data_IF_983417679960
#
_entry.id   IF_983417679960
#
_cell.length_a   1.000
_cell.length_b   1.000
_cell.length_c   1.000
_cell.angle_alpha   90.00
_cell.angle_beta   90.00
_cell.angle_gamma   90.00
#
_symmetry.space_group_name_H-M   'P 1'
#
loop_
_entity.id
_entity.type
_entity.pdbx_description
1 polymer ?
#
# COMPACT_ATOMS: atom_id res chain seq x y z
N UNK A 1 -28.59 -28.09 -5.44
CA UNK A 1 -26.78 -28.26 -4.97
C UNK A 1 -25.77 -27.49 -5.44
N UNK A 2 -25.81 -27.13 -6.36
CA UNK A 2 -24.40 -26.83 -7.27
C UNK A 2 -24.27 -25.24 -7.26
N UNK A 3 -25.58 -24.62 -6.83
CA UNK A 3 -25.31 -22.94 -6.35
C UNK A 3 -24.75 -22.75 -5.23
N UNK A 4 -24.95 -23.57 -4.42
CA UNK A 4 -24.10 -23.61 -3.05
C UNK A 4 -23.26 -23.56 -2.93
N UNK A 5 -21.91 -24.87 -3.39
CA UNK A 5 -20.62 -25.03 -3.50
C UNK A 5 -19.92 -24.00 -4.23
N UNK A 6 -20.60 -23.25 -5.27
CA UNK A 6 -19.41 -22.19 -6.48
C UNK A 6 -19.24 -21.00 -5.00
N UNK A 7 -20.16 -20.63 -4.20
CA UNK A 7 -20.05 -19.34 -3.07
C UNK A 7 -19.58 -20.03 -2.08
N UNK A 8 -18.90 -21.25 -1.40
CA UNK A 8 -18.25 -21.69 -0.46
C UNK A 8 -16.69 -21.40 -1.28
N UNK A 9 -16.63 -22.24 -2.24
CA UNK A 9 -14.98 -22.00 -2.91
C UNK A 9 -14.04 -20.45 -3.18
N UNK A 10 -15.45 -19.60 -3.46
CA UNK A 10 -14.67 -18.36 -3.56
C UNK A 10 -14.42 -17.82 -2.41
N UNK A 11 -15.74 -17.70 -1.48
CA UNK A 11 -15.18 -17.29 -0.07
C UNK A 11 -13.87 -17.81 0.88
N UNK A 12 -13.69 -19.00 1.07
CA UNK A 12 -12.17 -19.37 1.55
C UNK A 12 -11.43 -18.71 1.09
N UNK A 13 -11.11 -18.42 -0.54
CA UNK A 13 -10.11 -17.47 -0.68
C UNK A 13 -10.47 -15.72 -0.29
N UNK A 14 -11.16 -15.24 -0.33
CA UNK A 14 -11.91 -14.57 0.11
C UNK A 14 -11.47 -13.83 1.50
N UNK A 15 -12.11 -14.92 2.09
CA UNK A 15 -11.73 -14.53 3.96
C UNK A 15 -10.41 -14.27 4.17
N UNK A 16 -9.80 -15.39 3.91
CA UNK A 16 -8.33 -15.84 4.20
C UNK A 16 -7.66 -14.78 3.97
N UNK A 17 -7.61 -14.01 2.50
CA UNK A 17 -7.13 -12.76 2.32
C UNK A 17 -7.17 -11.32 2.66
N UNK A 18 -9.07 -11.70 3.18
CA UNK A 18 -9.49 -10.78 4.29
C UNK A 18 -8.59 -10.99 5.70
N UNK A 19 -8.42 -11.93 6.02
CA UNK A 19 -7.84 -12.42 7.81
C UNK A 19 -6.37 -11.74 7.47
N UNK A 20 -5.77 -11.84 6.44
CA UNK A 20 -4.68 -11.59 6.35
C UNK A 20 -4.50 -10.05 6.07
N UNK A 21 -5.18 -9.19 5.36
CA UNK A 21 -5.18 -7.59 5.81
C UNK A 21 -5.33 -6.99 6.78
N UNK A 22 -6.13 -7.78 7.86
CA UNK A 22 -6.63 -6.83 9.14
C UNK A 22 -5.55 -7.26 10.05
N UNK A 23 -4.22 -8.51 10.11
CA UNK A 23 -3.50 -9.12 10.64
C UNK A 23 -2.38 -8.62 10.77
N UNK A 24 -2.08 -8.17 8.83
CA UNK A 24 -1.13 -7.20 8.62
C UNK A 24 -1.14 -5.95 9.28
N UNK A 25 -2.43 -5.07 9.41
CA UNK A 25 -2.46 -3.85 9.77
C UNK A 25 -2.42 -4.23 11.52
N UNK A 26 -2.36 -5.15 11.88
CA UNK A 26 -2.56 -4.91 13.65
C UNK A 26 -0.84 -5.29 13.91
N UNK A 27 -0.53 -6.58 13.26
CA UNK A 27 1.14 -6.23 13.22
C UNK A 27 1.74 -5.12 13.12
N UNK A 28 1.36 -4.11 12.26
CA UNK A 28 2.39 -3.02 12.27
C UNK A 28 1.77 -2.00 12.94
N UNK A 29 0.24 -1.82 13.47
CA UNK A 29 0.14 -0.90 14.45
C UNK A 29 1.54 -1.30 15.83
N UNK A 30 1.13 -2.55 16.27
CA UNK A 30 2.46 -3.03 16.99
C UNK A 30 3.88 -3.09 17.18
N UNK A 31 4.14 -3.09 16.19
CA UNK A 31 5.51 -2.66 15.46
C UNK A 31 5.55 -1.39 15.62
N UNK A 32 4.54 -0.52 15.56
CA UNK A 32 4.61 1.18 15.79
C UNK A 32 4.72 1.82 17.49
N UNK A 33 4.05 0.61 17.55
CA UNK A 33 3.65 1.08 19.09
C UNK A 33 5.30 0.72 19.89
N UNK A 34 6.07 -0.35 19.55
CA UNK A 34 7.21 -0.77 19.94
C UNK A 34 8.20 0.35 19.57
N UNK A 35 8.54 0.82 18.60
CA UNK A 35 9.15 1.22 17.72
C UNK A 35 8.63 1.95 16.85
N UNK A 36 7.93 3.23 16.83
CA UNK A 36 7.29 4.62 16.03
C UNK A 36 8.12 4.75 15.04
N UNK A 37 9.31 4.65 14.68
CA UNK A 37 9.77 5.10 13.68
C UNK A 37 10.36 3.89 12.90
N UNK A 38 9.63 2.82 12.79
CA UNK A 38 10.09 1.15 12.54
C UNK A 38 9.59 1.57 10.70
N UNK A 39 10.62 1.48 9.90
CA UNK A 39 10.33 1.75 8.50
C UNK A 39 9.67 0.73 7.65
N UNK A 40 9.56 -0.27 7.41
CA UNK A 40 8.64 -1.42 6.87
C UNK A 40 7.42 -1.51 8.13
N UNK A 41 7.24 -0.98 9.13
CA UNK A 41 5.50 -0.98 9.57
C UNK A 41 4.71 0.57 9.39
N UNK A 42 5.90 1.66 9.11
CA UNK A 42 5.02 2.42 8.61
C UNK A 42 4.28 2.47 7.04
N UNK A 43 5.59 1.30 6.63
CA UNK A 43 5.13 1.42 4.95
C UNK A 43 3.97 1.11 4.67
N UNK A 44 3.80 -0.40 5.54
CA UNK A 44 2.75 -1.12 5.60
C UNK A 44 1.68 -0.36 5.90
N UNK A 45 1.47 0.47 7.04
CA UNK A 45 0.29 1.48 7.55
C UNK A 45 -0.49 2.30 6.18
N UNK A 46 0.93 3.14 5.61
CA UNK A 46 0.33 4.12 4.46
C UNK A 46 -0.18 2.79 3.48
N UNK A 47 0.62 1.77 3.10
CA UNK A 47 -0.39 1.00 2.12
C UNK A 47 -1.38 0.69 1.94
N UNK A 48 -1.93 0.21 3.86
CA UNK A 48 -2.87 -0.60 4.19
C UNK A 48 -4.52 0.61 4.13
N UNK A 49 -3.68 1.98 4.25
CA UNK A 49 -4.51 2.71 3.88
C UNK A 49 -5.17 2.93 2.37
N UNK A 50 -3.82 3.35 1.42
CA UNK A 50 -4.11 3.37 0.21
C UNK A 50 -4.89 2.55 -0.61
N UNK A 51 -3.68 1.21 -0.33
CA UNK A 51 -5.40 -0.06 -0.80
C UNK A 51 -6.42 0.02 -0.53
N UNK A 52 -6.61 0.10 0.92
CA UNK A 52 -8.71 0.34 0.99
C UNK A 52 -9.51 1.32 0.64
N UNK A 53 -8.39 2.36 -0.09
CA UNK A 53 -9.15 3.82 -0.37
C UNK A 53 -9.39 3.02 -2.13
N UNK A 54 -8.99 2.81 -2.31
CA UNK A 54 -8.47 1.79 -4.28
C UNK A 54 -9.53 1.27 -4.41
N UNK A 55 -10.26 0.20 -3.67
CA UNK A 55 -10.97 -0.40 -3.65
C UNK A 55 -12.52 0.38 -4.52
N UNK A 56 -13.00 -0.46 -5.12
CA UNK A 56 -14.46 0.28 -5.85
C UNK A 56 -15.40 -0.37 -4.67
N UNK A 57 -16.54 0.03 -5.06
CA UNK A 57 -17.98 -0.26 -4.05
C UNK A 57 -18.05 -1.52 -3.84
N UNK A 58 -17.85 -2.34 -4.86
CA UNK A 58 -18.16 -3.89 -4.63
C UNK A 58 -17.31 -4.17 -3.94
N UNK A 59 -15.95 -4.08 -3.89
CA UNK A 59 -15.05 -4.66 -3.38
C UNK A 59 -15.32 -3.92 -1.51
N UNK A 60 -15.42 -2.94 -1.84
CA UNK A 60 -15.31 -2.37 -0.47
C UNK A 60 -17.09 -2.88 0.30
N UNK A 61 -17.76 -3.10 -0.01
CA UNK A 61 -18.83 -4.18 -0.02
C UNK A 61 -18.48 -5.45 0.78
N UNK A 62 -18.13 -5.90 -0.03
CA UNK A 62 -17.45 -7.91 0.59
C UNK A 62 -16.16 -7.27 1.49
N UNK A 63 -15.38 -6.25 1.28
CA UNK A 63 -14.23 -6.01 2.32
C UNK A 63 -14.70 -5.95 3.73
N UNK A 64 -15.85 -4.39 3.62
CA UNK A 64 -16.45 -4.80 5.08
C UNK A 64 -17.20 -5.36 5.46
N UNK A 65 -18.13 -6.69 4.79
CA UNK A 65 -18.65 -7.55 5.70
C UNK A 65 -17.64 -8.87 5.66
N UNK A 66 -16.46 -8.90 5.38
CA UNK A 66 -15.56 -9.90 5.87
C UNK A 66 -14.40 -9.29 6.85
N UNK A 67 -13.80 -8.20 6.84
CA UNK A 67 -12.71 -7.09 7.69
C UNK A 67 -13.69 -6.45 8.84
N UNK A 68 -14.73 -6.46 8.84
CA UNK A 68 -15.33 -5.39 9.39
C UNK A 68 -15.55 -3.61 9.09
N UNK A 69 -16.82 -3.40 9.34
CA UNK A 69 -16.90 -2.34 8.52
C UNK A 69 -16.11 -1.19 9.25
N UNK A 70 -15.97 -1.21 10.35
CA UNK A 70 -15.50 0.13 11.56
C UNK A 70 -13.91 0.06 11.27
N UNK A 71 -13.01 -1.15 11.06
CA UNK A 71 -11.67 -0.95 10.59
C UNK A 71 -11.60 -0.14 9.48
N UNK A 72 -12.02 -0.72 8.08
CA UNK A 72 -12.19 -0.01 6.89
C UNK A 72 -12.25 1.38 7.09
N UNK A 73 -13.33 1.61 7.99
CA UNK A 73 -14.38 3.04 7.69
C UNK A 73 -12.74 3.63 8.14
N UNK A 74 -11.90 3.76 9.24
CA UNK A 74 -10.59 4.47 9.27
C UNK A 74 -9.74 5.11 7.93
N UNK A 75 -9.50 4.54 7.08
CA UNK A 75 -8.35 4.48 6.60
C UNK A 75 -8.80 5.81 5.11
N UNK A 76 -7.99 6.33 4.90
CA UNK A 76 -7.57 7.83 4.13
C UNK A 76 -7.00 7.82 3.95
N UNK A 77 -6.56 9.20 2.68
CA UNK A 77 -5.73 9.52 2.06
C UNK A 77 -4.35 9.86 2.62
N UNK A 78 -4.75 10.64 3.67
CA UNK A 78 -4.27 12.06 4.47
C UNK A 78 -3.03 11.06 5.24
N UNK A 79 -3.74 9.49 5.93
CA UNK A 79 -3.02 8.67 6.63
C UNK A 79 -1.65 7.71 6.08
N UNK A 80 -2.58 7.55 4.50
CA UNK A 80 -1.99 6.94 3.62
C UNK A 80 -0.21 7.65 2.88
N UNK A 81 -0.46 8.88 2.89
CA UNK A 81 0.61 10.12 2.34
C UNK A 81 1.71 10.37 3.64
N UNK A 82 1.22 10.57 5.42
CA UNK A 82 2.13 10.58 6.35
C UNK A 82 2.38 9.29 6.36
N UNK A 83 2.00 8.20 6.62
CA UNK A 83 2.96 7.32 6.89
C UNK A 83 4.19 7.03 6.04
N UNK A 84 3.75 6.95 4.82
CA UNK A 84 4.40 6.68 3.63
C UNK A 84 5.51 7.87 3.59
N UNK A 85 5.09 9.02 3.61
CA UNK A 85 6.18 10.30 4.18
C UNK A 85 7.10 10.02 4.97
N UNK A 86 6.66 9.54 5.63
CA UNK A 86 7.46 9.15 7.36
C UNK A 86 8.93 7.87 7.27
N UNK A 87 7.90 6.95 6.29
CA UNK A 87 8.88 5.67 5.76
C UNK A 87 9.87 6.47 4.77
N UNK A 88 9.63 7.05 3.92
CA UNK A 88 10.83 7.26 2.94
C UNK A 88 11.86 8.22 3.96
N UNK A 89 11.49 8.91 5.03
CA UNK A 89 12.09 10.02 5.80
C UNK A 89 13.05 9.23 7.11
N UNK A 90 13.06 7.55 7.51
CA UNK A 90 13.29 7.15 8.28
C UNK A 90 14.48 6.25 7.11
N UNK A 91 13.88 5.71 6.38
CA UNK A 91 14.79 4.67 5.42
C UNK A 91 14.84 5.34 4.50
N UNK A 92 16.00 6.31 3.49
CA UNK A 92 15.67 6.93 2.36
C UNK A 92 16.42 6.36 1.13
N UNK A 93 16.88 5.33 1.43
CA UNK A 93 17.84 4.17 0.76
C UNK A 93 16.77 3.34 -0.10
N UNK A 94 15.77 2.88 0.75
CA UNK A 94 14.19 2.23 -0.11
C UNK A 94 13.59 2.44 -1.08
N UNK A 95 13.71 1.73 -2.19
CA UNK A 95 13.81 2.51 -3.28
C UNK A 95 11.85 1.97 -3.34
N UNK A 96 11.51 0.72 -2.40
CA UNK A 96 10.11 0.53 -2.51
C UNK A 96 9.07 1.41 -2.01
N UNK A 97 9.57 2.03 -0.66
CA UNK A 97 9.01 2.86 -0.26
C UNK A 97 8.80 4.20 -0.80
N UNK A 98 9.77 4.96 -1.64
CA UNK A 98 9.69 5.78 -2.73
C UNK A 98 8.97 5.61 -3.73
N UNK A 99 8.56 4.72 -4.35
CA UNK A 99 7.91 3.87 -5.27
C UNK A 99 6.53 3.96 -5.12
N UNK A 100 5.96 3.23 -3.72
CA UNK A 100 4.38 3.60 -3.69
C UNK A 100 4.73 4.91 -3.10
N UNK A 101 5.24 5.52 -2.17
CA UNK A 101 4.81 6.99 -2.15
C UNK A 101 4.34 7.84 -3.36
N UNK A 102 5.35 7.45 -4.51
CA UNK A 102 5.16 8.51 -5.45
C UNK A 102 3.75 7.61 -6.38
N UNK A 103 3.62 6.64 -5.92
CA UNK A 103 1.71 6.19 -6.20
C UNK A 103 0.73 6.64 -5.63
N UNK A 104 0.81 6.39 -4.35
CA UNK A 104 -0.12 7.28 -3.38
C UNK A 104 -0.49 8.70 -4.01
N UNK A 105 1.17 9.56 -3.90
CA UNK A 105 0.81 11.09 -4.80
C UNK A 105 0.10 11.18 -6.08
N UNK A 106 0.47 9.74 -7.11
CA UNK A 106 -0.37 9.81 -8.25
C UNK A 106 -1.94 9.84 -7.74
N UNK A 107 -2.47 8.72 -7.02
CA UNK A 107 -3.48 8.93 -6.59
C UNK A 107 -4.62 9.96 -6.17
N UNK A 108 -3.43 11.16 -5.23
CA UNK A 108 -4.12 11.75 -4.81
C UNK A 108 -3.98 13.27 -5.93
N UNK A 109 -3.59 13.12 -6.88
CA UNK A 109 -3.07 14.08 -7.88
C UNK A 109 -2.16 14.83 -7.67
N UNK A 110 -1.42 15.15 -6.57
CA UNK A 110 -0.03 15.46 -6.25
C UNK A 110 1.17 15.05 -7.00
N UNK A 111 0.94 15.58 -8.59
CA UNK A 111 1.49 14.74 -9.92
C UNK A 111 2.99 15.43 -9.75
N UNK A 112 3.33 16.49 -9.67
CA UNK A 112 4.43 17.20 -9.43
C UNK A 112 5.68 16.26 -8.36
N UNK A 113 4.94 15.62 -7.41
CA UNK A 113 5.88 15.11 -6.55
C UNK A 113 5.75 13.49 -6.41
N UNK A 114 4.94 13.20 -6.93
CA UNK A 114 4.97 11.66 -7.53
C UNK A 114 6.20 11.30 -8.68
N UNK A 115 6.26 12.53 -9.62
CA UNK A 115 7.24 12.80 -10.84
C UNK A 115 8.61 12.50 -10.10
N UNK A 116 8.52 13.65 -9.24
CA UNK A 116 10.04 13.87 -8.48
C UNK A 116 10.59 12.74 -7.91
N UNK A 117 9.74 11.88 -7.39
CA UNK A 117 9.53 10.66 -6.17
C UNK A 117 9.97 9.55 -7.62
N UNK A 118 9.12 9.12 -8.70
CA UNK A 118 9.87 8.33 -9.81
C UNK A 118 10.87 8.26 -10.48
N UNK A 119 11.18 9.79 -10.84
CA UNK A 119 12.55 10.32 -11.12
C UNK A 119 13.93 9.57 -10.15
N UNK A 120 13.94 9.51 -8.81
CA UNK A 120 14.47 9.35 -7.98
C UNK A 120 14.67 8.11 -7.84
N UNK A 121 14.05 7.41 -8.03
CA UNK A 121 14.28 5.90 -8.26
C UNK A 121 14.41 5.31 -9.18
N UNK A 122 14.51 6.06 -10.73
CA UNK A 122 14.82 5.38 -11.95
C UNK A 122 16.49 5.82 -11.31
N UNK A 123 16.86 7.14 -10.93
CA UNK A 123 18.52 7.48 -11.30
C UNK A 123 18.94 7.09 -9.91
N UNK A 124 18.13 6.19 -9.00
CA UNK A 124 18.84 6.06 -7.84
C UNK A 124 20.03 4.62 -8.52
N UNK A 125 21.68 4.90 -8.06
CA UNK A 125 22.50 4.12 -8.33
C UNK A 125 23.08 3.28 -7.14
N UNK A 126 22.27 2.98 -6.03
CA UNK A 126 22.92 1.84 -4.92
C UNK A 126 21.82 0.84 -5.00
N UNK A 127 22.33 -0.17 -5.45
CA UNK A 127 21.73 -1.22 -5.32
C UNK A 127 21.05 -1.85 -3.49
N UNK A 128 19.81 -1.64 -2.87
CA UNK A 128 19.68 -1.92 -1.43
C UNK A 128 18.86 -3.06 -1.44
N UNK A 129 17.91 -3.28 -2.61
CA UNK A 129 17.37 -5.01 -2.61
C UNK A 129 17.64 -5.67 -3.93
N UNK A 130 16.97 -6.41 -3.92
CA UNK A 130 16.78 -8.31 -4.96
C UNK A 130 15.74 -7.36 -6.05
N UNK A 131 14.72 -6.59 -5.65
CA UNK A 131 13.81 -6.18 -6.44
C UNK A 131 13.87 -4.83 -6.98
N UNK A 132 14.99 -3.81 -6.92
CA UNK A 132 15.41 -2.90 -7.21
C UNK A 132 15.54 -2.67 -9.08
N UNK A 133 15.87 -3.51 -9.67
CA UNK A 133 15.52 -3.35 -11.25
C UNK A 133 14.09 -3.27 -11.36
N UNK A 134 13.38 -4.14 -10.75
CA UNK A 134 11.85 -4.33 -11.21
C UNK A 134 11.06 -2.88 -10.73
N UNK A 135 11.58 -2.38 -9.16
CA UNK A 135 11.01 -1.13 -9.23
C UNK A 135 11.67 0.05 -9.88
N UNK A 136 12.94 0.19 -10.44
CA UNK A 136 13.26 1.51 -11.05
C UNK A 136 12.14 1.18 -12.42
N UNK A 137 12.34 -0.14 -13.19
CA UNK A 137 11.15 -0.39 -14.67
C UNK A 137 9.74 0.25 -14.10
N UNK A 138 9.07 -0.48 -12.90
CA UNK A 138 7.77 0.11 -12.35
C UNK A 138 7.89 1.90 -12.60
N UNK A 139 8.78 2.46 -11.91
CA UNK A 139 9.00 3.81 -11.90
C UNK A 139 8.68 3.91 -13.37
N UNK A 140 9.70 4.14 -14.33
CA UNK A 140 9.64 4.56 -15.84
C UNK A 140 8.71 4.38 -16.72
N UNK A 141 7.88 3.02 -16.16
CA UNK A 141 6.32 3.23 -16.64
C UNK A 141 5.43 4.34 -16.19
N UNK A 142 5.44 4.47 -14.63
CA UNK A 142 4.23 5.37 -14.22
C UNK A 142 4.80 6.75 -14.61
N UNK A 143 6.15 6.92 -14.59
CA UNK A 143 6.29 8.57 -14.28
C UNK A 143 5.70 8.92 -16.02
N UNK A 144 5.89 7.96 -16.97
CA UNK A 144 5.32 8.09 -18.37
C UNK A 144 3.70 8.07 -18.68
N UNK A 145 3.28 7.67 -17.85
CA UNK A 145 1.74 7.30 -17.87
C UNK A 145 1.13 8.81 -17.03
N UNK A 146 1.80 9.49 -16.28
CA UNK A 146 1.69 10.92 -15.41
C UNK A 146 1.64 12.17 -16.81
N UNK A 147 0.24 12.04 -16.77
CA UNK A 147 -0.18 13.10 -17.89
C UNK A 147 0.03 14.94 -16.97
#
# INVERSE_FOLDING_TARGET
LARALGRTALSVGVRERVRYAVDVRRCALKALALEPDHPGALHVMGMWNAEVKRLSGVELFFARRFLGGGVLGQANWDDAVRYLERAVAVDPERLTHKLDLAGVYADVRRRDEARALYQAVIDATTRTDFNDPLYKKQAAERVGRLR
#
